data_IF_669634807593
#
_entry.id   IF_669634807593
#
_cell.length_a   1.000
_cell.length_b   1.000
_cell.length_c   1.000
_cell.angle_alpha   90.00
_cell.angle_beta   90.00
_cell.angle_gamma   90.00
#
_symmetry.space_group_name_H-M   'P 1'
#
loop_
_entity.id
_entity.type
_entity.pdbx_description
1 polymer ?
#
# COMPACT_ATOMS: atom_id res chain seq x y z
N UNK A 1 6.92 9.95 17.98
CA UNK A 1 6.88 10.65 16.44
C UNK A 1 6.29 11.36 16.09
N UNK A 2 7.14 12.85 15.95
CA UNK A 2 6.75 14.04 16.33
C UNK A 2 6.01 14.69 14.95
N UNK A 3 6.01 13.84 13.75
CA UNK A 3 5.39 14.59 12.82
C UNK A 3 3.43 14.39 13.44
N UNK A 4 3.20 13.54 13.42
CA UNK A 4 1.69 13.37 14.14
C UNK A 4 1.10 13.90 14.82
N UNK A 5 1.85 14.50 15.86
CA UNK A 5 1.67 15.41 16.35
C UNK A 5 1.77 17.28 16.40
N UNK A 6 2.40 17.19 15.02
CA UNK A 6 2.51 18.94 14.27
C UNK A 6 1.49 19.24 13.54
N UNK A 7 1.05 18.38 12.53
CA UNK A 7 0.22 18.49 11.97
C UNK A 7 -1.01 17.37 11.80
N UNK A 8 -1.78 16.99 12.50
CA UNK A 8 -2.80 15.75 12.26
C UNK A 8 -3.53 16.12 11.10
N UNK A 9 -3.82 16.79 10.68
CA UNK A 9 -5.00 17.60 9.54
C UNK A 9 -4.39 17.50 8.52
N UNK A 10 -2.98 17.02 8.15
CA UNK A 10 -1.92 17.40 6.49
C UNK A 10 -2.22 16.02 6.16
N UNK A 11 -2.34 15.22 5.19
CA UNK A 11 -2.90 14.09 4.53
C UNK A 11 -1.20 13.32 4.33
N UNK A 12 -0.34 13.82 4.05
CA UNK A 12 0.58 13.82 3.22
C UNK A 12 1.34 12.85 4.89
N UNK A 13 1.78 13.08 6.10
CA UNK A 13 2.07 13.06 6.82
C UNK A 13 1.82 11.24 7.28
N UNK A 14 0.29 11.13 7.04
CA UNK A 14 -0.39 9.67 7.56
C UNK A 14 0.19 8.89 5.99
N UNK A 15 0.15 8.71 4.89
CA UNK A 15 0.86 8.47 4.27
C UNK A 15 2.23 8.43 4.21
N UNK A 16 3.00 8.85 4.70
CA UNK A 16 4.53 8.92 5.08
C UNK A 16 4.75 8.33 6.60
N UNK A 17 3.76 7.97 7.31
CA UNK A 17 3.35 7.11 8.31
C UNK A 17 3.41 5.62 7.94
N UNK A 18 2.69 5.35 7.09
CA UNK A 18 2.01 4.12 6.62
C UNK A 18 3.54 3.72 5.52
N UNK A 19 3.98 4.60 5.38
CA UNK A 19 5.29 3.92 3.97
C UNK A 19 6.21 3.52 5.21
N UNK A 20 6.73 4.15 6.33
CA UNK A 20 7.56 3.85 7.55
C UNK A 20 7.34 2.37 8.18
N UNK A 21 5.76 2.42 8.29
CA UNK A 21 5.24 1.14 8.77
C UNK A 21 5.71 -0.48 8.05
N UNK A 22 5.36 -0.04 6.61
CA UNK A 22 5.75 -0.97 5.55
C UNK A 22 7.47 -0.98 5.62
N UNK A 23 7.99 0.02 5.49
CA UNK A 23 9.41 0.17 5.20
C UNK A 23 10.17 -0.81 6.63
N UNK A 24 9.48 -0.41 7.72
CA UNK A 24 9.98 -0.73 9.17
C UNK A 24 9.66 -2.57 9.18
N UNK A 25 8.33 -2.50 9.04
CA UNK A 25 8.09 -3.99 9.07
C UNK A 25 9.08 -5.14 7.44
N UNK A 26 9.93 -4.43 6.55
CA UNK A 26 10.63 -5.14 5.80
C UNK A 26 11.72 -5.18 6.38
N UNK A 27 12.11 -4.34 7.28
CA UNK A 27 13.69 -3.86 8.26
C UNK A 27 13.44 -5.26 8.87
N UNK A 28 12.86 -5.27 9.71
CA UNK A 28 12.43 -5.91 10.83
C UNK A 28 12.55 -7.70 10.19
N UNK A 29 11.89 -8.15 9.22
CA UNK A 29 11.64 -9.30 8.44
C UNK A 29 13.29 -9.37 7.77
N UNK A 30 14.00 -8.72 7.21
CA UNK A 30 15.19 -8.34 7.08
C UNK A 30 16.40 -9.28 8.25
N UNK A 31 16.02 -8.31 8.88
CA UNK A 31 17.18 -8.45 10.89
C UNK A 31 16.59 -9.22 11.46
N UNK A 32 15.62 -10.26 10.83
CA UNK A 32 14.71 -11.73 11.71
C UNK A 32 15.96 -12.75 10.72
N UNK A 33 16.55 -12.42 9.80
CA UNK A 33 17.52 -13.76 9.12
C UNK A 33 18.49 -13.74 10.09
N UNK A 34 19.20 -15.12 10.57
CA UNK A 34 19.96 -15.40 11.39
C UNK A 34 21.18 -15.03 11.82
N UNK A 35 21.72 -13.65 11.41
CA UNK A 35 23.04 -13.38 11.64
C UNK A 35 23.07 -12.04 12.36
N UNK A 36 23.64 -11.45 13.70
CA UNK A 36 23.60 -10.32 14.32
C UNK A 36 23.01 -9.74 14.79
N UNK A 37 22.07 -10.22 16.10
CA UNK A 37 21.85 -9.86 17.28
C UNK A 37 22.95 -9.08 17.30
N UNK A 38 22.58 -7.64 16.81
CA UNK A 38 23.76 -6.75 17.86
C UNK A 38 22.71 -5.69 18.07
N UNK A 39 21.99 -5.25 19.39
CA UNK A 39 21.14 -4.55 19.75
C UNK A 39 21.49 -2.89 19.84
N UNK A 40 19.86 -2.50 19.80
CA UNK A 40 19.63 -1.03 20.37
C UNK A 40 18.43 -1.09 21.05
N UNK A 41 18.77 -0.72 22.05
CA UNK A 41 17.33 -0.70 23.21
C UNK A 41 17.22 0.96 23.48
N UNK A 42 15.84 1.07 23.88
CA UNK A 42 14.93 2.06 24.04
C UNK A 42 14.55 3.27 23.15
N UNK A 43 13.59 3.71 23.89
CA UNK A 43 12.52 4.87 23.35
C UNK A 43 10.97 4.58 23.43
N UNK A 44 10.65 4.52 25.08
CA UNK A 44 9.65 4.82 25.72
C UNK A 44 8.97 5.97 25.21
N UNK A 45 7.26 5.61 24.44
CA UNK A 45 6.22 6.67 25.12
C UNK A 45 5.03 5.77 25.27
N UNK A 46 4.48 5.74 26.79
CA UNK A 46 3.32 5.00 27.28
C UNK A 46 1.94 5.75 26.53
N UNK A 47 1.48 4.53 26.11
CA UNK A 47 -0.06 4.85 25.52
C UNK A 47 -0.99 3.35 25.90
N UNK A 48 -1.66 3.17 27.11
CA UNK A 48 -2.29 2.58 27.82
C UNK A 48 -3.07 0.88 27.23
N UNK A 49 -2.69 -0.21 26.88
CA UNK A 49 -3.40 -1.38 26.88
C UNK A 49 -4.17 -1.72 27.67
N UNK A 50 -5.13 -1.94 26.68
CA UNK A 50 -6.46 -3.12 27.07
C UNK A 50 -6.50 -4.53 26.27
N UNK A 51 -5.52 -5.12 27.52
CA UNK A 51 -5.58 -6.17 27.22
C UNK A 51 -7.18 -7.30 26.58
N UNK A 52 -6.61 -7.98 25.73
CA UNK A 52 -6.93 -9.25 25.63
C UNK A 52 -6.45 -10.35 24.81
N UNK A 53 -6.82 -11.66 25.30
CA UNK A 53 -5.28 -12.56 25.19
C UNK A 53 -5.43 -13.39 23.56
N UNK A 54 -4.27 -13.62 23.46
CA UNK A 54 -4.40 -15.01 22.26
C UNK A 54 -2.49 -15.18 22.05
N UNK A 55 -1.93 -15.81 22.39
CA UNK A 55 -0.67 -16.70 21.88
C UNK A 55 -1.14 -17.39 20.67
N UNK A 56 -0.18 -17.56 19.79
CA UNK A 56 0.00 -17.90 17.98
C UNK A 56 -0.64 -16.60 16.89
N UNK A 57 0.23 -15.45 16.75
CA UNK A 57 -0.15 -14.95 15.92
C UNK A 57 1.10 -13.59 15.33
N UNK A 58 2.21 -14.21 15.57
CA UNK A 58 3.01 -12.34 15.71
C UNK A 58 3.32 -11.97 14.11
N UNK A 59 3.51 -13.10 12.78
CA UNK A 59 3.03 -12.46 11.76
C UNK A 59 2.11 -11.79 11.16
N UNK A 60 0.64 -12.02 11.45
CA UNK A 60 -0.74 -11.87 11.12
C UNK A 60 -0.86 -10.42 10.35
N UNK A 61 -0.31 -9.88 11.50
CA UNK A 61 -0.93 -8.16 11.55
C UNK A 61 0.07 -6.93 11.09
N UNK A 62 1.67 -7.08 10.75
CA UNK A 62 2.49 -6.00 10.71
C UNK A 62 2.09 -5.06 10.29
N UNK A 63 1.39 -4.99 9.12
CA UNK A 63 0.71 -4.27 8.48
C UNK A 63 -0.43 -3.29 8.42
N UNK A 64 -1.20 -3.96 9.75
CA UNK A 64 -2.21 -2.89 9.89
C UNK A 64 -1.97 -1.41 10.29
N UNK A 65 -1.14 -1.15 11.09
CA UNK A 65 -0.93 0.28 11.41
C UNK A 65 -0.90 0.98 10.21
N UNK A 66 0.01 0.45 9.26
CA UNK A 66 0.03 1.17 7.67
C UNK A 66 -1.11 1.49 7.06
N UNK A 67 -2.21 0.12 6.84
CA UNK A 67 -3.44 0.74 6.79
C UNK A 67 -4.62 1.59 7.48
N UNK A 68 -4.13 1.70 8.90
CA UNK A 68 -4.77 2.62 9.32
C UNK A 68 -4.35 3.76 9.15
N UNK A 69 -2.99 3.99 8.71
CA UNK A 69 -2.69 5.60 8.53
C UNK A 69 -3.07 5.60 6.93
N UNK A 70 -2.56 5.01 6.07
CA UNK A 70 -3.52 5.21 4.58
C UNK A 70 -4.73 5.26 5.02
N UNK A 71 -6.28 5.10 5.57
CA UNK A 71 -7.25 4.92 5.92
C UNK A 71 -7.44 6.62 6.43
N UNK A 72 -6.77 7.26 7.37
CA UNK A 72 -6.72 8.44 7.84
C UNK A 72 -6.65 9.28 6.89
N UNK A 73 -5.70 9.18 6.23
CA UNK A 73 -4.89 10.03 4.67
C UNK A 73 -6.15 10.06 4.00
N UNK A 74 -6.93 8.62 3.36
CA UNK A 74 -8.44 9.33 2.66
C UNK A 74 -9.43 9.54 3.66
N UNK A 75 -9.59 9.75 4.77
CA UNK A 75 -11.05 10.12 5.50
C UNK A 75 -10.51 11.87 5.61
N UNK A 76 -9.60 12.19 5.41
CA UNK A 76 -9.28 13.67 5.44
C UNK A 76 -9.05 14.14 3.47
N UNK A 77 -8.28 13.37 2.98
CA UNK A 77 -9.01 14.00 1.41
C UNK A 77 -9.25 12.08 0.82
N UNK A 78 -10.49 12.15 0.32
CA UNK A 78 -10.65 10.76 -0.18
C UNK A 78 -10.04 10.48 -1.35
N UNK A 79 -9.56 11.88 -2.09
CA UNK A 79 -9.26 11.81 -3.75
C UNK A 79 -8.03 11.50 -3.56
N UNK A 80 -6.94 11.26 -2.43
CA UNK A 80 -5.47 11.48 -2.26
C UNK A 80 -4.79 10.57 -3.14
N UNK A 81 -4.24 10.91 -3.94
CA UNK A 81 -3.34 9.67 -4.76
C UNK A 81 -2.41 8.69 -4.40
N UNK A 82 -1.26 9.75 -3.59
CA UNK A 82 -0.40 8.91 -2.51
C UNK A 82 -0.89 7.67 -2.13
N UNK A 83 -2.10 7.97 -0.81
CA UNK A 83 -2.87 6.83 -0.52
C UNK A 83 -3.44 5.81 -0.79
N UNK A 84 -4.16 6.21 -1.82
CA UNK A 84 -4.90 4.95 -2.06
C UNK A 84 -4.00 3.98 -3.81
N UNK A 85 -2.98 4.52 -3.80
CA UNK A 85 -2.03 4.06 -4.66
C UNK A 85 -1.00 3.36 -3.80
N UNK A 86 -0.82 3.44 -2.42
CA UNK A 86 0.40 2.73 -1.42
C UNK A 86 -0.75 1.54 -0.60
N UNK A 87 -2.18 1.87 -0.22
CA UNK A 87 -3.13 1.43 -0.05
C UNK A 87 -3.61 -0.20 -0.83
N UNK A 88 -3.78 0.36 -2.09
CA UNK A 88 -3.56 -0.61 -3.04
C UNK A 88 -2.25 -1.42 -3.23
N UNK A 89 -0.97 -1.06 -3.49
CA UNK A 89 0.02 -1.56 -3.10
C UNK A 89 0.26 -3.01 -1.86
N UNK A 90 0.05 -2.26 -0.54
CA UNK A 90 -0.20 -3.15 0.13
C UNK A 90 -1.13 -4.14 0.48
N UNK A 91 -2.66 -3.96 -0.14
CA UNK A 91 -3.52 -5.34 -0.22
C UNK A 91 -2.68 -6.45 -1.24
N UNK A 92 -2.19 -5.76 -2.38
CA UNK A 92 -1.45 -6.62 -3.58
C UNK A 92 -0.56 -7.51 -3.00
N UNK A 93 0.23 -6.77 -2.07
CA UNK A 93 1.32 -7.50 -1.26
C UNK A 93 0.96 -8.32 -0.31
N UNK A 94 -0.32 -8.53 0.36
CA UNK A 94 -0.48 -9.13 1.09
C UNK A 94 -1.25 -10.24 0.70
N UNK A 95 -1.81 -10.01 -0.78
CA UNK A 95 -2.32 -10.99 -1.32
C UNK A 95 -1.42 -12.12 -1.72
N UNK A 96 -0.46 -11.19 -2.47
CA UNK A 96 0.66 -12.26 -2.83
C UNK A 96 1.36 -13.25 -1.73
N UNK A 97 1.77 -12.75 -0.39
CA UNK A 97 2.10 -13.76 0.23
C UNK A 97 1.18 -14.56 1.10
N UNK A 98 0.01 -14.18 0.97
CA UNK A 98 -0.91 -15.58 1.48
C UNK A 98 -1.24 -16.16 0.49
N UNK A 99 -1.25 -16.27 -0.97
CA UNK A 99 -0.98 -17.41 -1.81
C UNK A 99 -0.21 -18.05 -2.24
N UNK A 100 0.98 -17.43 -1.72
CA UNK A 100 2.24 -18.15 -1.23
C UNK A 100 1.75 -19.76 -0.38
N UNK A 101 1.74 -18.99 1.12
CA UNK A 101 1.45 -19.97 2.20
C UNK A 101 0.41 -20.71 2.16
N UNK A 102 -0.74 -20.61 0.86
CA UNK A 102 -1.78 -21.64 0.84
C UNK A 102 -1.44 -22.72 -0.07
N UNK A 103 -0.34 -23.05 -0.40
CA UNK A 103 0.26 -24.28 -1.05
C UNK A 103 0.00 -25.89 -0.90
N UNK A 104 -0.78 -25.68 0.33
CA UNK A 104 -1.31 -27.00 0.71
C UNK A 104 -2.41 -27.67 -0.03
N UNK A 105 -2.30 -28.63 -0.47
CA UNK A 105 -3.90 -29.22 -1.13
C UNK A 105 -4.99 -30.07 -0.33
N UNK A 106 -5.22 -28.70 0.32
CA UNK A 106 -6.52 -29.40 1.01
C UNK A 106 -7.77 -28.15 0.53
N UNK A 107 -9.04 -29.42 -0.01
CA UNK A 107 -10.39 -28.59 -1.11
C UNK A 107 -10.89 -28.43 -0.17
N UNK A 108 -10.99 -27.19 0.02
CA UNK A 108 -11.68 -26.14 0.31
C UNK A 108 -11.38 -24.65 -0.43
N UNK A 109 -11.30 -24.54 -1.70
CA UNK A 109 -11.12 -23.25 -2.69
C UNK A 109 -11.41 -21.97 -1.72
N UNK A 110 -9.65 -21.56 -1.06
CA UNK A 110 -10.09 -20.25 -0.27
C UNK A 110 -9.43 -18.80 -1.20
N UNK A 111 -10.25 -17.69 -0.83
CA UNK A 111 -9.47 -16.54 -0.56
C UNK A 111 -8.84 -15.68 -1.65
N UNK A 112 -7.75 -16.65 -2.67
CA UNK A 112 -7.08 -16.11 -3.58
C UNK A 112 -6.97 -14.65 -3.83
N UNK A 113 -8.10 -14.14 -4.11
CA UNK A 113 -8.36 -13.07 -4.37
C UNK A 113 -8.44 -12.19 -4.02
N UNK A 114 -8.74 -12.10 -2.30
CA UNK A 114 -9.59 -11.17 -1.74
C UNK A 114 -8.79 -9.90 -1.50
N UNK A 115 -7.11 -9.53 -1.27
CA UNK A 115 -6.58 -8.56 -1.76
C UNK A 115 -6.31 -7.77 -3.07
N UNK A 116 -6.51 -8.59 -4.19
CA UNK A 116 -7.00 -8.48 -5.69
C UNK A 116 -8.03 -7.81 -5.75
N UNK A 117 -9.34 -8.07 -5.64
CA UNK A 117 -10.62 -8.01 -5.46
C UNK A 117 -10.68 -6.26 -4.34
N UNK A 118 -10.24 -6.26 -3.35
CA UNK A 118 -10.38 -4.76 -2.53
C UNK A 118 -9.54 -3.91 -3.58
N UNK A 119 -8.25 -3.98 -4.00
CA UNK A 119 -7.19 -3.35 -4.63
C UNK A 119 -7.99 -3.17 -6.52
N UNK A 120 -8.66 -3.95 -6.90
CA UNK A 120 -9.54 -4.01 -7.76
C UNK A 120 -10.91 -2.60 -7.62
N UNK A 121 -11.55 -2.39 -6.17
CA UNK A 121 -12.72 -1.75 -6.43
C UNK A 121 -11.94 -0.20 -5.86
N UNK A 122 -10.86 -0.22 -5.33
CA UNK A 122 -10.21 0.82 -5.12
C UNK A 122 -9.87 1.79 -6.24
N UNK A 123 -9.11 0.82 -7.03
CA UNK A 123 -8.43 0.98 -8.33
C UNK A 123 -9.08 1.74 -9.53
N UNK A 124 -10.24 0.72 -9.84
CA UNK A 124 -11.08 0.98 -10.56
C UNK A 124 -11.90 2.07 -10.57
N UNK A 125 -12.52 2.77 -9.85
CA UNK A 125 -13.21 4.29 -9.80
C UNK A 125 -12.36 5.01 -9.68
N UNK A 126 -10.73 4.88 -8.90
CA UNK A 126 -9.52 5.92 -9.01
C UNK A 126 -9.44 6.51 -10.51
N UNK A 127 -9.10 5.20 -11.55
CA UNK A 127 -8.70 5.68 -12.70
C UNK A 127 -9.61 5.70 -13.78
N UNK A 128 -11.00 5.64 -13.80
CA UNK A 128 -11.68 6.49 -13.98
C UNK A 128 -12.23 7.53 -13.43
N UNK A 129 -11.53 8.37 -12.82
CA UNK A 129 -11.85 10.10 -12.11
C UNK A 129 -10.93 10.38 -12.43
N UNK A 130 -10.33 10.58 -10.56
CA UNK A 130 -9.49 11.95 -10.15
C UNK A 130 -7.83 11.07 -10.86
N UNK A 131 -7.65 9.85 -10.55
CA UNK A 131 -6.37 9.63 -10.90
C UNK A 131 -6.08 8.70 -12.30
N UNK A 132 -7.08 9.49 -13.42
CA UNK A 132 -6.84 8.80 -14.92
C UNK A 132 -5.82 9.18 -15.38
N UNK A 133 -5.12 10.17 -14.93
CA UNK A 133 -3.41 10.73 -15.34
C UNK A 133 -2.46 10.02 -14.52
N UNK A 134 -2.44 9.16 -13.59
CA UNK A 134 -1.75 8.39 -13.09
C UNK A 134 -1.17 7.20 -13.04
N UNK A 135 0.09 7.34 -13.90
CA UNK A 135 0.69 5.73 -15.10
C UNK A 135 0.70 4.76 -13.82
N UNK A 136 1.14 4.85 -12.48
CA UNK A 136 0.88 4.05 -11.32
C UNK A 136 -0.27 3.05 -11.05
N UNK A 137 -1.05 3.97 -10.90
CA UNK A 137 -2.53 3.57 -10.62
C UNK A 137 -3.14 2.88 -11.86
N UNK A 138 -2.79 3.40 -12.85
CA UNK A 138 -2.97 1.95 -14.24
C UNK A 138 -2.24 0.57 -14.39
N UNK A 139 -0.81 0.89 -14.15
CA UNK A 139 -0.12 -0.21 -13.44
C UNK A 139 -0.70 -0.77 -12.64
N UNK A 140 -1.18 -0.97 -11.34
CA UNK A 140 -1.39 -1.49 -10.40
C UNK A 140 -2.44 -2.22 -11.00
N UNK A 141 -3.81 -1.84 -11.44
CA UNK A 141 -4.83 -2.26 -11.93
C UNK A 141 -4.53 -3.11 -13.18
N UNK A 142 -3.41 -3.35 -14.29
CA UNK A 142 -3.40 -4.05 -14.56
C UNK A 142 -2.81 -5.00 -14.02
N UNK A 143 -1.85 -5.07 -13.15
CA UNK A 143 -1.41 -5.86 -12.17
C UNK A 143 -2.61 -6.91 -11.39
N UNK A 144 -3.79 -6.26 -10.48
CA UNK A 144 -4.13 -6.86 -10.17
C UNK A 144 -5.49 -7.64 -11.49
N UNK A 145 -5.41 -7.43 -12.72
CA UNK A 145 -5.97 -8.29 -13.53
C UNK A 145 -5.07 -9.21 -14.03
N UNK A 146 -3.90 -9.26 -13.98
CA UNK A 146 -2.78 -10.46 -13.98
C UNK A 146 -3.22 -11.63 -13.18
N UNK A 147 -3.67 -11.07 -12.03
CA UNK A 147 -3.42 -11.92 -10.95
C UNK A 147 -5.26 -12.53 -10.22
N UNK A 148 -5.90 -11.89 -11.16
CA UNK A 148 -7.32 -12.94 -11.38
C UNK A 148 -7.36 -13.48 -12.58
N UNK A 149 -6.25 -13.41 -13.32
CA UNK A 149 -5.71 -14.48 -15.00
C UNK A 149 -7.15 -13.42 -16.15
N UNK A 150 -7.05 -12.06 -16.04
CA UNK A 150 -7.75 -11.69 -16.78
C UNK A 150 -6.32 -11.02 -18.08
N UNK A 151 -5.69 -11.62 -18.83
CA UNK A 151 -4.73 -10.90 -19.46
C UNK A 151 -4.57 -9.95 -20.25
N UNK A 152 -5.64 -9.85 -21.23
CA UNK A 152 -5.99 -8.83 -22.01
C UNK A 152 -6.43 -7.21 -21.33
N UNK A 153 -7.11 -7.94 -20.49
CA UNK A 153 -7.25 -6.40 -19.34
C UNK A 153 -5.72 -5.76 -19.28
N UNK A 154 -4.69 -6.57 -18.71
CA UNK A 154 -3.66 -6.28 -18.09
C UNK A 154 -2.86 -5.64 -18.67
N UNK A 155 -3.09 -6.17 -20.11
CA UNK A 155 -2.34 -5.31 -21.44
C UNK A 155 -3.19 -4.54 -21.81
N UNK A 156 -4.34 -3.67 -21.79
CA UNK A 156 -4.95 -2.68 -21.95
C UNK A 156 -4.21 -1.67 -20.97
N UNK A 157 -4.40 -2.16 -19.90
CA UNK A 157 -3.95 -1.22 -18.61
C UNK A 157 -2.53 -0.77 -18.26
N UNK A 158 -1.78 -1.83 -18.93
CA UNK A 158 -0.59 -1.28 -19.22
C UNK A 158 0.39 -0.86 -20.34
N UNK A 159 -0.50 -1.04 -22.05
CA UNK A 159 -0.66 0.07 -22.63
C UNK A 159 -0.76 1.53 -22.39
N UNK A 160 -1.89 1.37 -21.78
CA UNK A 160 -2.29 2.95 -21.25
C UNK A 160 -1.42 3.64 -20.16
N UNK A 161 -0.84 2.97 -19.03
CA UNK A 161 0.13 3.05 -18.21
C UNK A 161 1.16 4.04 -19.10
N UNK A 162 1.60 3.16 -20.01
CA UNK A 162 3.24 3.29 -20.84
C UNK A 162 2.80 4.55 -21.66
N UNK A 163 1.83 4.35 -22.45
CA UNK A 163 1.52 5.84 -23.01
C UNK A 163 1.77 7.32 -22.15
N UNK A 164 1.01 7.19 -20.70
CA UNK A 164 1.00 8.04 -19.46
C UNK A 164 2.24 8.55 -18.87
N UNK A 165 3.26 7.24 -19.25
CA UNK A 165 4.65 7.82 -18.39
C UNK A 165 5.74 8.27 -20.54
N UNK A 166 5.18 7.81 -21.25
CA UNK A 166 5.96 8.48 -22.51
C UNK A 166 5.50 10.03 -22.79
N UNK A 167 4.10 10.19 -22.42
CA UNK A 167 3.64 11.71 -21.74
C UNK A 167 3.73 12.52 -21.23
N UNK A 168 4.40 12.12 -19.80
CA UNK A 168 4.92 12.83 -18.59
C UNK A 168 6.35 13.72 -19.27
N UNK A 169 6.40 15.07 -18.57
CA UNK A 169 7.13 15.87 -18.76
C UNK A 169 7.59 16.03 -17.31
N UNK A 170 8.88 16.20 -17.40
CA UNK A 170 10.20 15.93 -16.59
C UNK A 170 9.82 17.20 -15.15
N UNK A 171 8.47 18.52 -15.82
CA UNK A 171 8.09 18.83 -14.89
C UNK A 171 6.84 19.41 -14.93
N UNK A 172 6.42 19.23 -13.95
CA UNK A 172 4.36 19.74 -14.06
C UNK A 172 4.48 21.03 -14.45
N UNK A 173 3.50 21.25 -15.46
CA UNK A 173 3.31 22.55 -15.71
C UNK A 173 3.02 23.78 -15.01
N UNK A 174 2.82 23.40 -13.55
CA UNK A 174 2.30 24.53 -12.37
C UNK A 174 3.96 25.48 -12.26
N UNK A 175 4.82 24.55 -12.81
CA UNK A 175 6.26 25.10 -12.67
C UNK A 175 6.11 26.53 -13.65
N UNK A 176 5.82 26.37 -14.67
CA UNK A 176 5.71 27.33 -15.50
C UNK A 176 4.63 28.73 -15.25
N UNK A 177 3.99 28.65 -14.27
CA UNK A 177 3.69 30.39 -13.78
C UNK A 177 4.42 30.91 -13.01
N UNK A 178 5.72 30.42 -12.98
CA UNK A 178 6.89 31.23 -12.35
C UNK A 178 7.85 32.01 -13.50
N UNK A 179 7.62 31.57 -14.46
CA UNK A 179 8.16 31.56 -15.65
C UNK A 179 7.31 33.00 -16.69
N UNK A 180 6.48 32.77 -16.50
CA UNK A 180 5.08 33.57 -16.88
C UNK A 180 4.71 34.85 -16.35
#
# INVERSE_FOLDING_TARGET
MEAEGLDPANEDVWVQLGMYHVANTALTATTASPSLKAGIAKGQAEGEEEADDGEYGGEKQAWKPAEEAFSKSLLLKADHPPALVSLAKLYLSTSTRQNLATSTPTDRAPKRYQGADLAESLLNPFTQSVGWDIPEAWYLLGHVARVQGREERARECWEFALGLEQGRGIRDWSCLKRWL
#
